data_IF_706383238516
#
_entry.id   IF_706383238516
#
_cell.length_a   1.000
_cell.length_b   1.000
_cell.length_c   1.000
_cell.angle_alpha   90.00
_cell.angle_beta   90.00
_cell.angle_gamma   90.00
#
_symmetry.space_group_name_H-M   'P 1'
#
loop_
_entity.id
_entity.type
_entity.pdbx_description
1 polymer ?
#
# COMPACT_ATOMS: atom_id res chain seq x y z
N UNK A 1 -0.28 -18.52 -7.85
CA UNK A 1 0.74 -18.01 -6.79
C UNK A 1 1.14 -17.35 -5.59
N UNK A 2 0.94 -17.66 -4.41
CA UNK A 2 1.25 -16.19 -3.53
C UNK A 2 2.26 -15.95 -3.35
N UNK A 3 2.14 -14.16 -3.76
CA UNK A 3 3.21 -13.70 -3.58
C UNK A 3 4.66 -13.61 -2.53
N UNK A 4 5.28 -13.85 -2.77
CA UNK A 4 6.65 -13.18 -1.30
C UNK A 4 5.64 -11.92 -0.51
N UNK A 5 5.37 -10.90 -0.90
CA UNK A 5 4.93 -9.79 0.00
C UNK A 5 3.48 -10.57 0.78
N UNK A 6 2.89 -11.36 0.40
CA UNK A 6 1.87 -11.81 0.67
C UNK A 6 2.57 -12.74 2.33
N UNK A 7 3.35 -13.22 1.84
CA UNK A 7 3.51 -14.66 2.95
C UNK A 7 3.95 -13.70 3.99
N UNK A 8 5.22 -12.28 3.35
CA UNK A 8 5.96 -11.34 4.72
C UNK A 8 4.57 -11.18 5.43
N UNK A 9 3.88 -10.50 4.64
CA UNK A 9 2.48 -9.82 5.60
C UNK A 9 1.53 -10.49 6.37
N UNK A 10 1.37 -12.03 5.87
CA UNK A 10 0.48 -12.66 6.75
C UNK A 10 1.74 -12.98 7.91
N UNK A 11 2.75 -13.41 7.71
CA UNK A 11 3.80 -13.54 9.10
C UNK A 11 3.41 -12.27 10.08
N UNK A 12 3.88 -11.37 9.56
CA UNK A 12 3.61 -10.21 10.81
C UNK A 12 2.21 -10.02 11.56
N UNK A 13 1.26 -10.21 10.68
CA UNK A 13 -0.74 -10.79 11.20
C UNK A 13 0.28 -11.30 11.90
N UNK A 14 0.59 -12.95 12.44
CA UNK A 14 0.53 -14.33 12.89
C UNK A 14 1.22 -13.69 14.15
N UNK A 15 2.72 -13.33 13.82
CA UNK A 15 3.36 -12.79 14.83
C UNK A 15 2.97 -11.53 15.91
N UNK A 16 2.34 -10.77 15.03
CA UNK A 16 1.21 -10.19 16.24
C UNK A 16 0.23 -10.49 17.41
N UNK A 17 -0.90 -11.41 16.68
CA UNK A 17 -1.39 -12.19 17.07
C UNK A 17 -1.18 -12.80 18.08
N UNK A 18 0.05 -13.48 18.13
CA UNK A 18 0.89 -14.46 19.02
C UNK A 18 1.74 -14.16 19.93
N UNK A 19 2.51 -12.73 19.43
CA UNK A 19 3.59 -11.95 20.37
C UNK A 19 3.18 -10.63 20.51
N UNK A 20 2.09 -10.25 19.94
CA UNK A 20 2.08 -8.78 19.91
C UNK A 20 1.49 -8.45 21.69
N UNK A 21 2.56 -6.90 21.88
CA UNK A 21 2.13 -6.84 23.24
C UNK A 21 0.70 -5.52 23.91
N UNK A 22 -0.33 -5.72 24.45
CA UNK A 22 -1.62 -4.77 24.46
C UNK A 22 -1.27 -3.82 24.65
N UNK A 23 -2.00 -2.85 23.91
CA UNK A 23 -1.69 -1.05 24.11
C UNK A 23 -3.02 -0.36 24.51
N UNK A 24 -3.19 0.03 25.65
CA UNK A 24 -4.15 1.48 25.69
C UNK A 24 -3.66 2.76 24.67
N UNK A 25 -4.13 2.99 23.65
CA UNK A 25 -3.96 4.05 22.67
C UNK A 25 -4.71 5.22 22.81
N UNK A 26 -4.77 6.29 22.56
CA UNK A 26 -5.47 7.79 22.19
C UNK A 26 -7.11 7.57 21.19
N UNK A 27 -6.93 6.03 20.67
CA UNK A 27 -8.19 6.05 19.56
C UNK A 27 -9.17 5.68 20.61
N UNK A 28 -8.93 5.20 21.97
CA UNK A 28 -10.04 4.25 22.55
C UNK A 28 -10.03 2.91 22.39
N UNK A 29 -9.65 2.40 20.83
CA UNK A 29 -9.64 0.56 20.73
C UNK A 29 -8.21 0.24 21.34
N UNK A 30 -7.83 -0.55 21.79
CA UNK A 30 -7.17 -1.13 22.21
C UNK A 30 -6.10 -1.69 20.83
N UNK A 31 -4.73 -2.17 21.03
CA UNK A 31 -3.84 -2.96 19.83
C UNK A 31 -3.27 -3.53 20.29
N UNK A 32 -2.84 -4.53 19.73
CA UNK A 32 -1.83 -5.41 19.83
C UNK A 32 -0.63 -4.88 18.96
N UNK A 33 0.57 -4.64 19.19
CA UNK A 33 1.49 -4.33 18.56
C UNK A 33 2.83 -5.17 18.79
N UNK A 34 3.62 -4.86 17.61
CA UNK A 34 4.88 -5.18 17.40
C UNK A 34 5.92 -4.34 16.66
N UNK A 35 6.97 -3.59 17.44
CA UNK A 35 7.93 -2.77 16.72
C UNK A 35 8.86 -3.49 15.42
N UNK A 36 8.97 -2.36 15.10
CA UNK A 36 10.23 -2.66 13.87
C UNK A 36 9.96 -3.98 12.98
N UNK A 37 8.81 -4.10 12.42
CA UNK A 37 8.40 -4.58 11.37
C UNK A 37 9.00 -4.56 9.71
N UNK A 38 9.34 -5.28 9.03
CA UNK A 38 9.95 -4.89 7.55
C UNK A 38 9.39 -6.03 6.41
N UNK A 39 9.16 -5.10 5.30
CA UNK A 39 8.68 -6.31 4.21
C UNK A 39 9.11 -5.68 3.23
N UNK A 40 10.27 -6.76 1.83
CA UNK A 40 10.73 -6.31 0.96
C UNK A 40 10.21 -6.99 -0.21
N UNK A 41 9.80 -6.26 -1.08
CA UNK A 41 9.64 -6.85 -2.60
C UNK A 41 10.28 -6.62 -3.25
N UNK A 42 10.90 -7.40 -4.09
CA UNK A 42 11.17 -6.90 -5.91
C UNK A 42 10.94 -6.59 -7.01
N UNK A 43 9.88 -5.72 -7.18
CA UNK A 43 9.01 -5.08 -8.05
C UNK A 43 9.01 -5.45 -9.64
N UNK A 44 9.89 -6.64 -9.64
CA UNK A 44 10.55 -6.95 -11.09
C UNK A 44 9.56 -8.15 -11.17
N UNK A 45 9.76 -8.91 -9.86
CA UNK A 45 9.30 -10.43 -9.72
C UNK A 45 7.55 -9.95 -9.35
N UNK A 46 7.27 -9.26 -8.56
CA UNK A 46 5.76 -9.75 -8.06
C UNK A 46 5.32 -7.38 -8.11
N UNK A 47 4.37 -7.47 -8.29
CA UNK A 47 3.61 -6.61 -7.64
C UNK A 47 2.76 -6.98 -6.65
N UNK A 48 3.28 -5.78 -4.63
CA UNK A 48 2.67 -6.17 -4.03
C UNK A 48 1.30 -5.70 -3.89
N UNK A 49 0.39 -6.43 -3.74
CA UNK A 49 -0.92 -6.89 -3.06
C UNK A 49 -1.59 -8.16 -3.14
N UNK A 50 -2.16 -7.50 -2.01
CA UNK A 50 -3.20 -8.94 -1.08
C UNK A 50 -4.10 -9.67 -1.71
N UNK A 51 -4.08 -10.91 -1.72
CA UNK A 51 -4.89 -11.81 -2.45
C UNK A 51 -6.00 -12.55 -1.22
N UNK A 52 -5.48 -12.92 -0.15
CA UNK A 52 -6.20 -12.83 0.73
C UNK A 52 -7.17 -12.32 1.55
N UNK A 53 -7.03 -10.85 0.74
CA UNK A 53 -8.33 -10.20 0.94
C UNK A 53 -8.09 -9.22 -0.10
N UNK A 54 -8.90 -8.04 -0.53
CA UNK A 54 -9.71 -7.38 -1.71
C UNK A 54 -8.46 -5.45 -0.68
N UNK A 55 -7.82 -5.17 -1.54
CA UNK A 55 -7.40 -4.29 -1.49
C UNK A 55 -7.68 -3.36 -2.37
N UNK A 56 -8.20 -1.85 -2.10
CA UNK A 56 -8.70 -1.10 -3.04
C UNK A 56 -7.49 -0.13 -3.81
N UNK A 57 -7.20 -0.93 -4.73
CA UNK A 57 -5.91 -0.68 -5.87
C UNK A 57 -6.26 0.69 -6.44
N UNK A 58 -7.56 1.19 -7.03
CA UNK A 58 -7.97 2.76 -7.85
C UNK A 58 -7.81 3.57 -6.77
N UNK A 59 -8.23 3.39 -5.61
CA UNK A 59 -8.20 4.70 -4.42
C UNK A 59 -6.63 5.01 -3.42
N UNK A 60 -6.07 3.33 -3.64
CA UNK A 60 -4.27 3.41 -3.45
C UNK A 60 -3.75 4.47 -4.45
N UNK A 61 -3.91 4.39 -5.62
CA UNK A 61 -3.60 5.18 -6.84
C UNK A 61 -3.65 6.34 -7.09
N UNK A 62 -5.22 6.53 -6.80
CA UNK A 62 -5.92 7.72 -6.46
C UNK A 62 -5.19 8.81 -5.56
N UNK A 63 -5.23 8.47 -4.75
CA UNK A 63 -4.53 9.04 -3.05
C UNK A 63 -2.84 9.29 -3.49
N UNK A 64 -1.93 8.09 -3.78
CA UNK A 64 -0.72 8.08 -3.58
C UNK A 64 -0.64 9.26 -4.83
N UNK A 65 -1.01 9.81 -5.94
CA UNK A 65 -0.96 10.71 -6.96
C UNK A 65 -1.26 12.47 -6.43
N UNK A 66 -2.50 12.46 -5.89
CA UNK A 66 -3.00 13.46 -5.39
C UNK A 66 -1.71 14.07 -3.98
N UNK A 67 -1.27 13.56 -3.02
CA UNK A 67 -0.45 13.80 -2.51
C UNK A 67 0.70 14.12 -3.23
N UNK A 68 1.56 13.00 -3.87
CA UNK A 68 2.82 13.28 -4.44
C UNK A 68 2.38 14.63 -5.68
N UNK A 69 1.26 14.20 -6.03
CA UNK A 69 1.16 15.98 -7.03
C UNK A 69 1.26 17.51 -6.47
N UNK A 70 1.41 17.18 -4.93
CA UNK A 70 1.20 18.29 -4.25
C UNK A 70 -0.07 18.83 -3.76
N UNK A 71 -1.12 17.79 -4.06
CA UNK A 71 -3.02 18.79 -3.27
C UNK A 71 -2.90 18.29 -2.00
N UNK A 72 -3.54 18.93 -1.49
CA UNK A 72 -4.12 18.85 -0.46
C UNK A 72 -6.13 18.88 -0.32
N UNK A 73 -6.81 19.26 -1.27
CA UNK A 73 -8.08 19.44 -1.73
C UNK A 73 -8.92 18.22 -1.24
N UNK A 74 -9.55 17.89 -0.38
CA UNK A 74 -10.27 17.10 -0.01
C UNK A 74 -11.38 16.54 -1.42
N UNK A 75 -12.09 17.92 -2.11
CA UNK A 75 -13.26 17.91 -3.07
C UNK A 75 -12.56 16.81 -4.24
N UNK A 76 -11.38 17.30 -4.51
CA UNK A 76 -10.55 16.96 -5.53
C UNK A 76 -10.49 15.11 -5.41
N UNK A 77 -11.08 14.86 -4.48
CA UNK A 77 -10.87 13.10 -4.23
C UNK A 77 -12.07 12.59 -4.48
N UNK A 78 -12.81 13.82 -3.45
CA UNK A 78 -14.24 13.32 -3.61
C UNK A 78 -15.06 13.34 -4.99
N UNK A 79 -14.34 14.28 -6.08
CA UNK A 79 -15.14 14.15 -7.56
C UNK A 79 -14.43 13.20 -8.41
N UNK A 80 -13.45 12.51 -7.83
CA UNK A 80 -13.15 11.06 -8.29
C UNK A 80 -13.68 10.09 -7.91
N UNK A 81 -14.56 10.13 -6.51
CA UNK A 81 -15.11 8.83 -5.81
C UNK A 81 -13.98 7.97 -4.98
N UNK A 82 -13.28 9.03 -4.36
CA UNK A 82 -12.70 8.86 -3.54
C UNK A 82 -12.79 9.64 -1.73
N UNK A 83 -12.89 8.41 -0.85
CA UNK A 83 -13.58 9.33 0.31
C UNK A 83 -12.58 8.53 1.36
N UNK A 84 -11.22 8.16 0.99
CA UNK A 84 -10.42 8.11 2.64
C UNK A 84 -9.69 9.63 2.98
N UNK A 85 -10.00 11.10 2.86
CA UNK A 85 -9.95 11.33 3.64
C UNK A 85 -10.88 12.65 4.17
N UNK A 86 -12.36 11.94 3.93
CA UNK A 86 -13.46 12.78 4.51
C UNK A 86 -13.53 13.29 5.95
N UNK A 87 -13.00 12.40 6.72
CA UNK A 87 -12.91 12.66 7.97
C UNK A 87 -11.93 13.42 8.84
N UNK A 88 -11.00 13.91 7.88
CA UNK A 88 -9.87 14.90 8.36
C UNK A 88 -9.81 15.91 7.18
N UNK A 89 -10.97 16.05 6.49
CA UNK A 89 -11.27 17.81 5.93
C UNK A 89 -11.92 18.80 6.74
N UNK A 90 -10.70 20.12 6.32
CA UNK A 90 -11.17 21.25 7.47
C UNK A 90 -12.00 21.98 7.30
N UNK A 91 -12.14 22.70 7.26
CA UNK A 91 -13.23 24.10 7.17
C UNK A 91 -13.40 24.36 5.68
N UNK A 92 -11.85 25.07 5.34
CA UNK A 92 -11.05 25.22 4.24
C UNK A 92 -11.57 24.17 2.82
N UNK A 93 -11.72 23.32 3.41
CA UNK A 93 -12.30 21.78 2.20
C UNK A 93 -10.75 21.35 2.00
N UNK A 94 -9.46 21.51 2.84
CA UNK A 94 -8.21 20.77 2.34
C UNK A 94 -7.88 19.71 4.35
N UNK A 95 -6.78 19.23 3.95
CA UNK A 95 -6.27 18.65 4.89
C UNK A 95 -5.02 19.48 5.75
N UNK A 96 -5.26 20.75 5.47
CA UNK A 96 -4.32 21.69 5.91
C UNK A 96 -2.57 21.68 5.12
N UNK A 97 -1.55 22.04 6.17
CA UNK A 97 -0.26 21.79 5.54
C UNK A 97 -0.02 20.72 6.27
N UNK A 98 -0.34 19.62 5.21
CA UNK A 98 -0.04 17.95 5.66
C UNK A 98 -0.03 17.66 4.10
N UNK A 99 0.82 16.38 4.12
CA UNK A 99 1.15 15.70 3.37
C UNK A 99 1.22 16.25 1.76
N UNK A 100 0.09 16.48 0.79
CA UNK A 100 0.34 17.02 -0.45
C UNK A 100 1.13 18.42 -0.60
N UNK A 101 0.43 19.68 0.32
CA UNK A 101 0.72 20.94 0.95
C UNK A 101 2.46 20.59 1.08
N UNK A 102 3.06 19.93 2.16
CA UNK A 102 4.58 19.48 2.45
C UNK A 102 5.44 19.16 1.07
N UNK A 103 4.65 17.89 0.19
CA UNK A 103 5.02 17.57 -1.04
C UNK A 103 5.58 19.05 -1.93
N UNK A 104 4.15 20.15 -2.18
CA UNK A 104 4.27 21.08 -3.15
C UNK A 104 5.44 22.00 -2.18
N UNK A 105 5.48 22.28 -0.97
CA UNK A 105 5.19 23.15 -0.34
C UNK A 105 7.12 23.54 -0.64
N UNK A 106 7.63 22.29 -0.47
CA UNK A 106 9.04 22.41 -0.92
C UNK A 106 9.44 21.74 -2.30
N UNK A 107 8.73 21.91 -3.08
CA UNK A 107 8.51 20.80 -4.22
C UNK A 107 9.63 19.67 -4.50
N UNK A 108 9.45 18.76 -3.72
CA UNK A 108 10.10 17.61 -3.31
C UNK A 108 9.87 16.66 -4.42
N UNK A 109 8.69 16.49 -5.07
CA UNK A 109 8.95 15.31 -6.20
C UNK A 109 9.38 15.90 -7.23
N UNK A 110 9.67 16.95 -7.92
CA UNK A 110 10.20 17.60 -8.96
C UNK A 110 11.70 17.97 -8.56
N UNK A 111 12.15 17.61 -6.88
CA UNK A 111 13.54 17.80 -7.43
C UNK A 111 13.70 16.41 -7.41
N UNK A 112 13.59 15.48 -6.90
CA UNK A 112 13.44 13.81 -6.56
C UNK A 112 13.41 13.48 -8.07
N UNK A 113 12.61 13.75 -9.59
CA UNK A 113 12.45 13.40 -10.61
C UNK A 113 14.08 13.89 -11.38
N UNK A 114 13.88 15.31 -10.62
CA UNK A 114 15.22 15.82 -11.73
C UNK A 114 16.66 15.35 -11.00
N UNK A 115 16.71 14.67 -9.78
CA UNK A 115 18.45 14.19 -9.61
C UNK A 115 17.67 12.74 -10.05
N UNK A 116 16.94 11.90 -10.34
CA UNK A 116 16.72 10.93 -10.52
C UNK A 116 16.82 10.60 -11.88
N UNK A 117 16.74 11.99 -13.06
CA UNK A 117 17.06 11.74 -14.85
C UNK A 117 18.87 12.18 -14.27
N UNK A 118 19.27 13.20 -13.68
CA UNK A 118 20.47 14.04 -14.21
C UNK A 118 21.37 13.75 -13.16
N UNK A 119 21.15 13.24 -11.99
CA UNK A 119 22.09 12.80 -11.06
C UNK A 119 21.51 11.43 -10.16
N UNK A 120 21.66 10.35 -10.73
CA UNK A 120 20.78 9.10 -10.43
C UNK A 120 21.80 8.63 -9.55
N UNK A 121 23.36 8.73 -9.09
CA UNK A 121 24.32 8.72 -7.98
C UNK A 121 24.11 9.36 -6.92
N UNK A 122 22.67 10.24 -6.76
CA UNK A 122 23.15 10.96 -5.45
C UNK A 122 22.71 10.45 -4.76
N UNK A 123 23.08 10.77 -3.42
CA UNK A 123 22.36 10.13 -2.20
C UNK A 123 21.55 10.70 -1.30
N UNK A 124 21.13 12.06 -1.79
CA UNK A 124 20.00 12.56 -1.20
C UNK A 124 18.58 12.72 -2.00
N UNK A 125 18.60 11.54 -2.17
CA UNK A 125 17.02 11.74 -2.50
C UNK A 125 16.12 11.10 -1.99
N UNK A 126 15.50 12.02 -1.42
CA UNK A 126 14.23 11.56 -0.45
C UNK A 126 12.78 12.34 -0.59
N UNK A 127 11.88 11.86 0.34
CA UNK A 127 10.64 13.04 0.07
C UNK A 127 10.21 12.72 1.75
N UNK A 128 9.88 13.75 2.61
CA UNK A 128 10.12 13.61 3.86
C UNK A 128 8.83 14.67 3.96
N UNK A 129 8.07 14.16 4.67
CA UNK A 129 6.78 14.94 4.79
C UNK A 129 6.64 15.51 6.52
N UNK A 130 7.47 14.87 7.07
CA UNK A 130 7.32 15.31 8.77
C UNK A 130 8.28 16.76 8.80
N UNK A 131 7.29 17.51 9.05
CA UNK A 131 8.19 19.07 9.36
C UNK A 131 7.34 19.64 10.65
N UNK A 132 7.73 19.76 11.85
CA UNK A 132 7.60 20.11 12.70
C UNK A 132 6.63 21.49 12.60
N UNK A 133 7.29 22.42 11.87
CA UNK A 133 6.47 23.79 12.04
C UNK A 133 5.26 23.77 11.70
N UNK A 134 4.85 22.45 10.67
CA UNK A 134 3.64 22.34 9.93
C UNK A 134 2.81 21.24 11.02
N UNK A 135 3.17 20.78 11.49
CA UNK A 135 1.97 19.68 12.08
C UNK A 135 1.19 20.06 13.00
N UNK A 136 1.41 20.77 14.04
CA UNK A 136 -0.16 21.60 14.48
C UNK A 136 -1.28 22.55 13.34
N UNK A 137 -0.99 22.38 12.45
CA UNK A 137 -1.98 22.99 11.12
C UNK A 137 -2.19 21.97 10.24
N UNK A 138 -1.59 20.73 10.24
CA UNK A 138 -2.49 19.34 9.30
C UNK A 138 -3.16 19.06 10.11
N UNK A 139 -3.92 18.12 9.25
CA UNK A 139 -5.72 17.25 9.73
C UNK A 139 -4.85 16.48 10.85
N UNK A 140 -3.79 15.62 10.25
CA UNK A 140 -3.39 14.23 10.64
C UNK A 140 -1.81 14.56 10.12
N UNK A 141 -1.28 13.68 11.14
CA UNK A 141 0.15 13.56 11.31
C UNK A 141 0.59 12.67 10.42
N UNK A 142 1.56 12.86 9.04
CA UNK A 142 1.94 11.59 8.68
C UNK A 142 2.48 10.38 8.83
N UNK A 143 1.67 9.38 8.93
CA UNK A 143 2.13 7.88 9.12
C UNK A 143 3.50 7.18 8.21
N UNK A 144 2.99 7.65 6.67
CA UNK A 144 4.36 7.44 5.88
C UNK A 144 5.18 8.84 5.49
N UNK A 145 5.95 9.01 6.62
CA UNK A 145 6.29 9.96 6.75
C UNK A 145 7.77 10.39 5.75
N UNK A 146 8.46 9.28 5.57
CA UNK A 146 9.86 9.20 4.81
C UNK A 146 9.97 8.21 3.86
N UNK A 147 9.93 8.63 2.64
CA UNK A 147 10.38 7.60 1.65
C UNK A 147 11.85 8.00 0.89
N UNK A 148 12.56 6.99 1.43
CA UNK A 148 14.54 7.22 0.45
C UNK A 148 14.35 6.60 -0.94
N UNK A 149 15.48 6.81 -1.66
CA UNK A 149 15.02 6.34 -2.83
C UNK A 149 17.01 6.43 -3.61
N UNK A 150 17.39 5.41 -4.14
CA UNK A 150 18.54 5.02 -4.81
C UNK A 150 17.79 4.57 -6.33
N UNK A 151 19.35 4.53 -7.12
CA UNK A 151 19.58 4.00 -8.03
C UNK A 151 21.26 3.03 -8.23
N UNK A 152 20.50 1.80 -7.77
CA UNK A 152 21.45 1.08 -7.82
C UNK A 152 21.53 -0.20 -9.53
N UNK A 153 22.76 -0.20 -10.56
CA UNK A 153 22.49 -1.05 -11.57
C UNK A 153 21.45 -0.71 -12.20
N UNK A 154 21.14 0.44 -12.65
CA UNK A 154 19.49 1.20 -13.44
C UNK A 154 18.28 0.56 -13.19
N UNK A 155 18.03 0.17 -11.48
CA UNK A 155 17.29 -0.01 -10.97
C UNK A 155 16.79 1.22 -9.80
N UNK A 156 15.92 1.75 -9.98
CA UNK A 156 15.16 2.41 -9.19
C UNK A 156 14.55 1.47 -7.68
N UNK A 157 15.61 2.16 -6.40
CA UNK A 157 14.59 1.55 -4.82
C UNK A 157 14.21 2.28 -4.10
N UNK A 158 12.96 1.64 -3.61
CA UNK A 158 12.89 2.59 -2.77
C UNK A 158 12.77 2.37 -1.24
N UNK A 159 12.84 2.97 -0.13
CA UNK A 159 12.50 2.10 1.36
C UNK A 159 11.57 3.66 1.90
N UNK A 160 10.63 2.88 2.26
CA UNK A 160 9.51 3.56 3.09
C UNK A 160 9.51 3.62 4.43
N UNK A 161 9.35 4.24 5.09
CA UNK A 161 9.47 4.68 6.72
C UNK A 161 8.10 5.04 7.23
N UNK A 162 7.66 4.38 7.78
CA UNK A 162 6.48 4.23 8.42
C UNK A 162 6.20 4.54 10.31
N UNK A 163 5.67 5.43 10.62
CA UNK A 163 5.80 5.48 12.10
C UNK A 163 4.97 4.59 12.89
N UNK A 164 3.94 4.65 12.09
CA UNK A 164 2.68 3.85 12.99
C UNK A 164 2.09 3.35 11.27
N UNK A 165 1.71 1.89 11.55
CA UNK A 165 1.02 0.81 10.71
C UNK A 165 -0.22 0.10 11.39
N UNK A 166 -1.22 0.41 10.96
CA UNK A 166 -2.58 -0.42 11.26
C UNK A 166 -1.83 -1.39 9.89
N UNK A 167 -1.87 -2.75 10.42
CA UNK A 167 -1.57 -3.82 9.77
C UNK A 167 -2.97 -4.10 9.04
N UNK A 168 -3.77 -4.12 9.74
CA UNK A 168 -4.74 -5.17 8.32
C UNK A 168 -5.26 -4.32 7.30
N UNK A 169 -5.30 -2.80 7.50
CA UNK A 169 -6.04 -1.86 6.29
C UNK A 169 -4.83 -1.14 6.10
N UNK A 170 -3.75 -0.20 6.53
CA UNK A 170 -3.03 0.79 6.71
C UNK A 170 -2.23 0.37 5.49
N UNK A 171 -1.17 -0.62 5.60
CA UNK A 171 -0.25 -1.05 5.63
C UNK A 171 -0.02 -1.59 4.38
N UNK A 172 -0.91 -2.47 4.14
CA UNK A 172 -1.46 -2.83 2.76
C UNK A 172 -1.61 -2.00 1.28
N UNK A 173 -2.45 -0.91 1.88
CA UNK A 173 -2.37 0.28 1.16
C UNK A 173 -1.11 0.73 0.84
N UNK A 174 -0.43 1.29 2.21
CA UNK A 174 0.30 2.12 1.78
C UNK A 174 1.66 1.44 1.25
N UNK A 175 1.61 0.07 1.66
CA UNK A 175 3.14 -1.33 0.20
C UNK A 175 2.34 -1.04 -1.02
N UNK A 176 0.89 -0.72 -1.51
CA UNK A 176 0.68 -0.72 -2.62
C UNK A 176 0.98 0.92 -3.26
N UNK A 177 1.03 1.86 -2.68
CA UNK A 177 0.80 3.18 -3.01
C UNK A 177 2.30 3.43 -3.67
N UNK A 178 3.52 3.33 -2.83
CA UNK A 178 4.66 3.74 -2.96
C UNK A 178 5.18 2.37 -4.41
N UNK A 179 4.56 0.98 -3.99
CA UNK A 179 4.92 0.06 -5.17
C UNK A 179 4.71 0.73 -6.50
N UNK A 180 3.31 1.27 -6.80
CA UNK A 180 2.63 2.71 -7.79
C UNK A 180 3.68 3.86 -7.85
N UNK A 181 4.19 4.03 -7.16
CA UNK A 181 5.04 5.48 -6.92
C UNK A 181 6.79 4.95 -7.63
N UNK A 182 6.61 4.17 -7.10
CA UNK A 182 8.55 3.56 -7.34
C UNK A 182 8.08 3.10 -9.04
N UNK A 183 7.13 2.73 -9.63
CA UNK A 183 7.06 2.05 -10.72
C UNK A 183 6.83 3.38 -11.93
N UNK A 184 5.83 4.47 -11.29
CA UNK A 184 5.49 5.47 -12.23
C UNK A 184 6.96 6.49 -12.16
N UNK A 185 7.51 6.54 -11.33
CA UNK A 185 9.24 7.61 -11.16
C UNK A 185 10.31 6.40 -12.40
N UNK A 186 10.20 5.16 -12.27
CA UNK A 186 11.29 4.19 -12.82
C UNK A 186 10.91 4.57 -14.37
N UNK A 187 9.67 4.65 -14.93
CA UNK A 187 9.25 4.87 -16.44
C UNK A 187 9.67 6.34 -16.84
N UNK A 188 9.17 7.54 -15.86
CA UNK A 188 9.17 8.86 -16.44
C UNK A 188 10.96 8.95 -16.52
N UNK A 189 11.62 8.30 -15.79
CA UNK A 189 13.00 8.41 -15.62
C UNK A 189 14.12 7.90 -16.15
N UNK A 190 13.08 6.52 -16.90
CA UNK A 190 13.91 5.78 -17.75
C UNK A 190 14.99 4.61 -17.52
N UNK A 191 14.39 4.91 -15.92
CA UNK A 191 14.83 3.61 -14.95
C UNK A 191 14.00 2.05 -15.16
N UNK A 192 14.59 0.86 -14.74
CA UNK A 192 14.00 -0.17 -14.01
C UNK A 192 13.33 0.12 -12.81
N UNK A 193 12.85 -0.74 -12.68
CA UNK A 193 12.30 -0.75 -10.84
C UNK A 193 12.91 -1.85 -10.08
N UNK A 194 13.25 -1.69 -9.01
CA UNK A 194 14.05 -2.52 -7.90
C UNK A 194 13.28 -3.19 -6.51
N UNK A 195 13.51 -2.75 -5.46
CA UNK A 195 13.30 -3.29 -4.32
C UNK A 195 12.82 -1.80 -3.92
N UNK A 196 11.48 -2.40 -3.23
CA UNK A 196 10.70 -1.43 -2.58
C UNK A 196 10.62 -2.32 -0.86
N UNK A 197 11.77 -1.82 0.40
CA UNK A 197 11.79 -1.50 1.88
C UNK A 197 10.51 -1.00 2.14
N UNK A 198 9.60 -1.46 2.54
CA UNK A 198 8.81 -0.70 3.64
C UNK A 198 8.93 -0.75 5.11
N UNK A 199 9.33 -0.26 6.13
CA UNK A 199 9.87 -0.26 7.49
C UNK A 199 9.11 0.19 8.31
N UNK A 200 7.99 -0.42 9.39
CA UNK A 200 7.26 0.01 10.00
C UNK A 200 7.52 -0.13 11.39
N UNK A 201 7.37 1.03 12.16
CA UNK A 201 8.31 1.00 13.44
C UNK A 201 7.25 0.74 14.45
N UNK A 202 5.79 1.09 14.24
CA UNK A 202 4.92 0.71 15.28
C UNK A 202 3.79 -0.23 14.58
N UNK A 203 4.13 -1.72 14.35
CA UNK A 203 3.34 -2.51 13.68
C UNK A 203 2.02 -2.59 14.62
N UNK A 204 1.13 -2.63 14.22
CA UNK A 204 -0.45 -2.90 15.22
C UNK A 204 -1.63 -3.30 14.42
N UNK A 205 -2.58 -4.22 15.47
CA UNK A 205 -3.95 -4.86 15.37
C UNK A 205 -4.33 -4.37 16.32
N UNK A 206 -5.75 -3.58 15.57
CA UNK A 206 -6.93 -3.38 16.79
C UNK A 206 -7.25 -4.23 16.87
N UNK A 207 -8.00 -4.30 18.39
CA UNK A 207 -8.84 -5.34 19.04
C UNK A 207 -10.00 -5.67 18.01
N UNK A 208 -10.72 -5.23 17.33
CA UNK A 208 -11.95 -4.93 16.88
C UNK A 208 -11.38 -5.39 15.08
N UNK A 209 -10.41 -5.43 14.98
CA UNK A 209 -9.79 -5.81 13.44
C UNK A 209 -9.57 -7.72 13.33
N UNK A 210 -9.84 -7.81 14.72
CA UNK A 210 -9.24 -9.38 15.09
C UNK A 210 -9.79 -10.47 14.12
N UNK A 211 -11.04 -10.58 14.47
CA UNK A 211 -12.08 -11.34 13.43
C UNK A 211 -12.02 -11.58 11.91
N UNK A 212 -11.23 -9.78 11.93
CA UNK A 212 -11.34 -9.56 9.91
C UNK A 212 -9.97 -10.41 9.69
N UNK A 213 -8.66 -10.35 10.36
CA UNK A 213 -7.85 -10.99 10.46
C UNK A 213 -7.61 -12.36 10.54
N UNK A 214 -8.28 -13.27 11.07
CA UNK A 214 -8.55 -14.60 11.30
C UNK A 214 -9.29 -14.82 10.49
N UNK A 215 -10.22 -14.50 9.67
CA UNK A 215 -10.74 -14.60 8.43
C UNK A 215 -9.95 -14.40 7.09
N UNK A 216 -8.87 -13.12 7.04
CA UNK A 216 -7.53 -13.06 6.11
C UNK A 216 -6.77 -14.23 6.17
N UNK A 217 -6.24 -14.51 7.58
CA UNK A 217 -5.53 -16.05 7.72
C UNK A 217 -6.12 -17.30 7.40
N UNK A 218 -7.23 -17.75 7.61
CA UNK A 218 -7.98 -18.67 6.84
C UNK A 218 -8.17 -18.96 5.46
N UNK A 219 -8.68 -17.94 4.51
CA UNK A 219 -8.70 -17.26 3.10
C UNK A 219 -7.06 -17.83 2.77
N UNK A 220 -5.93 -17.56 3.31
CA UNK A 220 -4.28 -17.57 2.63
C UNK A 220 -4.14 -18.70 2.95
N UNK A 221 -4.35 -19.73 4.25
CA UNK A 221 -4.15 -21.57 4.21
C UNK A 221 -5.00 -21.87 3.03
N UNK A 222 -6.13 -21.34 3.16
CA UNK A 222 -7.17 -21.80 2.12
C UNK A 222 -5.94 -22.13 0.54
N UNK A 223 -5.70 -20.90 0.38
CA UNK A 223 -5.33 -20.56 -1.08
C UNK A 223 -4.03 -21.30 -1.25
N UNK A 224 -3.41 -21.42 0.01
CA UNK A 224 -1.62 -22.42 0.19
C UNK A 224 -1.94 -23.76 0.07
N UNK A 225 -2.76 -24.43 0.70
CA UNK A 225 -3.37 -25.42 0.26
C UNK A 225 -4.22 -25.71 -1.03
N UNK A 226 -4.76 -25.43 -1.58
CA UNK A 226 -4.69 -25.34 -2.90
C UNK A 226 -3.73 -25.47 -4.17
N UNK A 227 -3.15 -23.98 -3.94
CA UNK A 227 -1.60 -23.94 -4.47
C UNK A 227 -0.64 -25.37 -4.43
N UNK A 228 -0.32 -25.97 -2.98
CA UNK A 228 0.45 -26.78 -3.45
C UNK A 228 -0.08 -28.34 -3.70
N UNK A 229 -1.63 -28.58 -3.24
CA UNK A 229 -2.35 -29.63 -3.56
C UNK A 229 -3.69 -29.37 -4.45
N UNK A 230 -2.88 -28.71 -5.73
CA UNK A 230 -4.39 -28.46 -6.68
C UNK A 230 -5.43 -29.84 -7.01
N UNK A 231 -5.00 -30.84 -7.09
CA UNK A 231 -6.08 -32.32 -7.19
C UNK A 231 -7.08 -32.18 -5.71
N UNK A 232 -6.55 -31.90 -4.54
CA UNK A 232 -7.37 -32.11 -3.60
C UNK A 232 -8.71 -31.39 -3.57
N UNK A 233 -8.09 -29.91 -4.27
CA UNK A 233 -9.58 -29.11 -4.50
C UNK A 233 -10.45 -29.71 -5.72
N UNK A 234 -10.31 -30.27 -6.32
CA UNK A 234 -11.29 -30.31 -7.33
C UNK A 234 -11.71 -31.76 -7.44
N UNK A 235 -11.03 -32.79 -6.91
CA UNK A 235 -11.05 -34.67 -6.99
C UNK A 235 -12.08 -34.67 -5.52
N UNK A 236 -11.69 -34.38 -4.70
CA UNK A 236 -11.72 -34.60 -3.29
C UNK A 236 -12.51 -33.90 -2.25
N UNK A 237 -12.42 -32.58 -2.82
CA UNK A 237 -12.75 -31.71 -1.87
C UNK A 237 -14.69 -31.56 -1.58
N UNK A 238 -15.18 -32.35 -0.91
CA UNK A 238 -16.56 -32.37 -0.50
C UNK A 238 -17.19 -31.61 0.66
N UNK A 239 -16.21 -30.68 1.03
CA UNK A 239 -16.55 -29.57 2.36
C UNK A 239 -16.74 -28.59 1.62
N UNK A 240 -16.55 -27.85 0.60
CA UNK A 240 -16.68 -26.62 -0.39
C UNK A 240 -17.53 -26.83 -1.50
N UNK A 241 -18.44 -25.75 -1.56
CA UNK A 241 -19.27 -25.71 -2.68
C UNK A 241 -18.53 -25.22 -3.92
N UNK A 242 -18.96 -25.91 -5.20
CA UNK A 242 -18.13 -25.14 -6.31
C UNK A 242 -18.05 -23.38 -6.61
N UNK A 243 -18.57 -22.81 -5.57
CA UNK A 243 -18.39 -21.19 -5.78
C UNK A 243 -16.94 -20.69 -5.06
N UNK A 244 -17.38 -21.36 -4.36
CA UNK A 244 -16.15 -21.59 -2.95
C UNK A 244 -14.75 -21.90 -3.89
N UNK A 245 -14.91 -23.10 -4.46
CA UNK A 245 -13.71 -23.54 -5.15
C UNK A 245 -13.24 -22.63 -6.13
N UNK A 246 -13.70 -22.29 -7.10
CA UNK A 246 -13.95 -21.31 -8.36
C UNK A 246 -12.87 -20.00 -7.60
N UNK A 247 -13.61 -19.46 -6.64
CA UNK A 247 -13.38 -18.96 -6.00
C UNK A 247 -11.44 -18.40 -5.40
N UNK A 248 -10.99 -19.65 -4.99
CA UNK A 248 -9.77 -19.78 -4.25
C UNK A 248 -8.86 -20.15 -6.20
N UNK A 249 -9.36 -21.01 -6.17
CA UNK A 249 -8.80 -21.24 -8.15
C UNK A 249 -8.30 -19.47 -8.92
N UNK A 250 -9.12 -18.98 -9.01
CA UNK A 250 -9.25 -17.39 -9.36
C UNK A 250 -8.60 -16.81 -9.06
N UNK A 251 -8.20 -16.47 -7.15
CA UNK A 251 -7.54 -16.20 -6.26
C UNK A 251 -5.66 -16.34 -6.62
N UNK A 252 -5.49 -18.05 -6.79
CA UNK A 252 -4.40 -18.71 -7.25
C UNK A 252 -3.52 -18.09 -8.64
N UNK A 253 -4.91 -18.27 -9.55
CA UNK A 253 -4.26 -18.25 -11.23
C UNK A 253 -3.59 -16.74 -11.22
N UNK A 254 -3.97 -15.94 -11.14
CA UNK A 254 -3.84 -14.39 -11.77
C UNK A 254 -2.66 -13.89 -11.10
N UNK A 255 -1.66 -13.79 -12.05
CA UNK A 255 -0.47 -12.72 -11.35
C UNK A 255 -0.99 -11.59 -11.82
N UNK A 256 -1.09 -10.59 -10.71
CA UNK A 256 -1.36 -8.74 -10.66
C UNK A 256 -0.20 -8.15 -11.46
N UNK A 257 -0.27 -7.49 -12.43
CA UNK A 257 0.70 -7.15 -13.34
C UNK A 257 -0.03 -5.71 -13.34
N UNK A 258 1.21 -4.67 -12.84
CA UNK A 258 0.36 -2.82 -12.98
C UNK A 258 1.45 -3.01 -14.38
N UNK A 259 -0.06 -2.28 -15.26
CA UNK A 259 0.26 -1.42 -16.39
C UNK A 259 0.04 0.18 -16.05
N UNK A 260 1.00 0.58 -17.21
CA UNK A 260 1.24 2.02 -17.09
C UNK A 260 0.77 2.53 -18.57
N UNK A 261 0.33 3.72 -18.72
CA UNK A 261 -0.11 4.53 -19.89
C UNK A 261 0.51 5.76 -20.03
N UNK A 262 1.77 6.10 -19.23
CA UNK A 262 2.09 7.62 -18.85
C UNK A 262 3.28 7.85 -20.10
N UNK A 263 3.65 7.20 -21.05
CA UNK A 263 4.41 7.55 -21.87
C UNK A 263 4.08 8.87 -22.90
N UNK A 264 5.09 10.07 -22.54
CA UNK A 264 5.05 11.10 -22.52
C UNK A 264 4.36 12.15 -22.00
N UNK A 265 3.97 11.81 -21.14
CA UNK A 265 3.32 12.89 -19.85
C UNK A 265 4.51 13.02 -18.96
N UNK A 266 4.03 14.58 -18.29
CA UNK A 266 4.68 14.31 -17.14
C UNK A 266 4.15 14.30 -15.89
N UNK A 267 4.72 13.96 -14.83
CA UNK A 267 4.32 13.45 -13.62
C UNK A 267 2.65 14.24 -13.02
N UNK A 268 2.78 15.19 -13.08
CA UNK A 268 1.41 16.58 -12.89
C UNK A 268 0.19 15.88 -13.30
N UNK A 269 0.58 15.41 -14.84
CA UNK A 269 -0.60 14.95 -15.80
C UNK A 269 -0.86 13.78 -15.91
N UNK A 270 0.01 13.19 -14.71
CA UNK A 270 -0.42 11.88 -14.93
C UNK A 270 -2.05 11.30 -14.04
N UNK A 271 -2.65 10.44 -14.39
CA UNK A 271 -4.36 10.32 -13.62
C UNK A 271 -4.44 8.57 -13.37
N UNK A 272 -5.34 8.50 -12.32
CA UNK A 272 -5.19 6.85 -11.76
C UNK A 272 -6.15 6.53 -13.30
N UNK A 273 -6.29 6.43 -14.18
CA UNK A 273 -7.01 6.21 -15.61
C UNK A 273 -5.90 5.98 -16.11
N UNK A 274 -5.11 6.35 -16.38
CA UNK A 274 -3.63 5.86 -16.55
C UNK A 274 -2.39 5.40 -16.12
N UNK A 275 -3.13 4.07 -14.63
CA UNK A 275 -2.96 3.34 -14.22
C UNK A 275 -3.69 2.06 -14.03
N UNK A 276 -3.14 0.86 -14.22
CA UNK A 276 -3.99 0.08 -14.26
C UNK A 276 -3.40 -1.25 -13.29
N UNK A 277 -4.51 -2.58 -12.74
CA UNK A 277 -3.29 -4.04 -12.20
C UNK A 277 -4.24 -4.87 -13.27
N UNK A 278 -3.81 -5.66 -14.00
CA UNK A 278 -4.65 -6.64 -14.58
C UNK A 278 -4.37 -7.61 -13.72
N UNK A 279 -5.40 -8.56 -13.94
CA UNK A 279 -5.67 -9.85 -13.28
C UNK A 279 -5.73 -9.50 -11.86
N UNK A 280 -6.34 -8.49 -11.32
CA UNK A 280 -6.80 -8.05 -10.02
C UNK A 280 -8.28 -6.58 -9.77
N UNK A 281 -9.13 -7.34 -9.25
CA UNK A 281 -10.12 -6.50 -9.58
C UNK A 281 -10.81 -6.67 -7.96
N UNK A 282 -12.15 -6.02 -7.78
CA UNK A 282 -13.00 -6.31 -6.49
C UNK A 282 -14.06 -7.53 -6.88
N UNK A 283 -13.71 -8.07 -8.73
CA UNK A 283 -14.34 -9.62 -8.29
C UNK A 283 -13.89 -10.33 -8.84
N UNK A 284 -12.36 -10.56 -8.72
CA UNK A 284 -11.73 -11.74 -8.96
C UNK A 284 -10.08 -10.99 -8.70
N UNK A 285 -9.14 -12.40 -8.53
CA UNK A 285 -7.88 -12.03 -8.22
C UNK A 285 -7.65 -11.84 -7.15
N UNK A 286 -8.58 -12.21 -5.76
CA UNK A 286 -8.38 -12.22 -4.28
C UNK A 286 -9.58 -12.70 -3.89
N UNK A 287 -9.62 -13.17 -2.50
CA UNK A 287 -10.78 -13.92 -1.85
C UNK A 287 -11.92 -12.99 -1.60
N UNK A 288 -11.64 -11.75 -1.71
CA UNK A 288 -12.85 -10.75 -1.46
C UNK A 288 -12.17 -9.76 -0.19
N UNK A 289 -13.92 -8.81 -0.41
CA UNK A 289 -13.28 -8.03 0.60
C UNK A 289 -13.78 -8.87 2.48
N UNK A 290 -13.02 -8.46 3.13
CA UNK A 290 -13.30 -8.32 4.42
C UNK A 290 -13.25 -7.33 4.97
N UNK A 291 -14.06 -6.88 5.95
CA UNK A 291 -14.43 -5.62 6.77
C UNK A 291 -13.33 -5.33 7.92
N UNK A 292 -12.80 -4.48 7.75
CA UNK A 292 -11.54 -3.85 8.73
C UNK A 292 -11.90 -2.66 9.45
N UNK A 293 -12.74 -2.25 10.59
CA UNK A 293 -13.20 -1.12 11.03
C UNK A 293 -11.49 -0.16 11.07
N UNK A 294 -12.17 0.75 10.95
CA UNK A 294 -11.06 2.24 11.10
C UNK A 294 -11.53 2.90 12.52
N UNK A 295 -10.05 2.70 13.22
CA UNK A 295 -9.92 3.65 14.14
C UNK A 295 -9.41 4.68 14.31
N UNK A 296 -9.72 5.99 14.80
CA UNK A 296 -9.67 6.95 15.11
C UNK A 296 -9.49 7.96 15.80
#
# INVERSE_FOLDING_TARGET
MISNYEQQYIQICKDILKNGYFDNNRTGTPTYKLPHQIIQVDLQEEFPILKSKFVAFKTSVKEILWIMQGNNNVEYLKSQNCHVWDEWEQEDGTIGTAYGWIVNNYNQINNLIDSLKNNPQKRRMMINLWQWDYLKTGALDPCCFCSMWDVTNGKLNCMLVQRSGDIPLGVPFNTTQYAVLTHVLAELCGLKVGMLTHVINNAHIYENQIEGIEKQLFNFNEMQTYENYPKILFETDTLRDEKQKEKIKESISYIPKLQLNIKGKEFKDITSDDISLNGYSVKYGNMGKIEMPVSV
#
